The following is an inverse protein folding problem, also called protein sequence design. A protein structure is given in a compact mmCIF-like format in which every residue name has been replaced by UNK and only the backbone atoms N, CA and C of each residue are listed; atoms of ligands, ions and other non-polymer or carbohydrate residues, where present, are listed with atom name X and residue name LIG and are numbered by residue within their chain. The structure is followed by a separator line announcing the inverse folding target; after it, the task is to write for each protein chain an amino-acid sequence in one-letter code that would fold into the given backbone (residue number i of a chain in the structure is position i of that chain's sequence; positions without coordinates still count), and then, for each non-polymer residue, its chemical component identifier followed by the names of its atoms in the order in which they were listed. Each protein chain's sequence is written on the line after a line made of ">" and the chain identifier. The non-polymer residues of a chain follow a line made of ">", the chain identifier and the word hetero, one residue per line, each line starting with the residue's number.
data_IF_236286498050
#
_entry.id   IF_236286498050
#
_cell.length_a   1.000
_cell.length_b   1.000
_cell.length_c   1.000
_cell.angle_alpha   90.00
_cell.angle_beta   90.00
_cell.angle_gamma   90.00
#
_symmetry.space_group_name_H-M   'P 1'
#
loop_
_entity.id
_entity.type
_entity.pdbx_description
1 polymer ?
#
# COMPACT_ATOMS: atom_id res chain seq x y z
N UNK A 1 -1.16 7.01 14.96
CA UNK A 1 -0.79 5.62 15.63
C UNK A 1 0.10 4.85 15.80
N UNK A 2 0.44 4.31 16.71
CA UNK A 2 1.91 3.05 16.46
C UNK A 2 1.40 2.33 15.25
N UNK A 3 2.25 2.04 14.60
CA UNK A 3 2.30 1.13 12.98
C UNK A 3 1.72 -0.51 13.50
N UNK A 4 2.36 -0.78 14.19
CA UNK A 4 1.83 -2.46 14.78
C UNK A 4 0.36 -2.20 15.24
N UNK A 5 -0.06 -1.35 15.95
CA UNK A 5 -1.73 -1.35 16.40
C UNK A 5 -2.85 -1.00 14.77
N UNK A 6 -1.92 -0.18 13.90
CA UNK A 6 -2.60 -0.24 12.95
C UNK A 6 -2.95 -1.07 12.38
N UNK A 7 -1.58 -1.98 11.64
CA UNK A 7 -2.30 -2.66 10.84
C UNK A 7 -2.19 -4.16 11.48
N UNK A 8 -1.94 -4.42 13.02
CA UNK A 8 -2.25 -5.58 13.79
C UNK A 8 -4.43 -5.62 13.23
N UNK A 9 -5.06 -4.41 13.81
CA UNK A 9 -6.59 -4.58 14.08
C UNK A 9 -7.15 -4.84 12.68
N UNK A 10 -6.47 -4.89 11.46
CA UNK A 10 -6.62 -5.58 9.90
C UNK A 10 -6.89 -6.93 9.95
N UNK A 11 -6.06 -7.59 10.91
CA UNK A 11 -6.23 -8.95 11.08
C UNK A 11 -7.16 -9.60 11.90
N UNK A 12 -8.38 -8.18 12.39
CA UNK A 12 -10.20 -8.67 12.87
C UNK A 12 -10.64 -7.80 12.07
N UNK A 13 -10.70 -7.66 10.62
CA UNK A 13 -11.23 -6.89 10.08
C UNK A 13 -11.89 -5.29 10.16
N UNK A 14 -10.91 -4.89 11.20
CA UNK A 14 -11.19 -3.63 11.90
C UNK A 14 -10.41 -3.05 11.32
N UNK A 15 -10.69 -1.40 10.44
CA UNK A 15 -10.16 -0.64 10.56
C UNK A 15 -10.20 0.82 10.85
N UNK A 16 -9.39 1.33 10.77
CA UNK A 16 -8.90 2.84 11.75
C UNK A 16 -9.31 3.79 10.31
N UNK A 17 -10.22 4.46 10.47
CA UNK A 17 -10.22 5.96 10.04
C UNK A 17 -10.08 6.81 10.99
N UNK A 18 -9.79 8.32 10.01
CA UNK A 18 -9.85 9.41 10.65
C UNK A 18 -11.50 10.03 10.40
N UNK A 19 -11.83 10.91 10.31
CA UNK A 19 -13.43 12.20 10.89
C UNK A 19 -12.79 13.07 10.68
N UNK A 20 -11.63 13.71 10.37
CA UNK A 20 -11.47 15.17 9.94
C UNK A 20 -11.82 15.27 8.54
N UNK A 21 -11.41 16.48 8.08
CA UNK A 21 -11.18 17.13 6.72
C UNK A 21 -10.06 17.63 6.51
N UNK A 22 -9.30 17.55 5.65
CA UNK A 22 -8.47 18.53 4.96
C UNK A 22 -8.50 19.46 4.96
N UNK A 23 -7.65 20.61 5.24
CA UNK A 23 -7.54 22.01 5.57
C UNK A 23 -7.63 22.70 3.60
N UNK A 24 -8.60 23.99 3.85
CA UNK A 24 -9.00 23.84 2.58
C UNK A 24 -7.91 25.01 1.92
N UNK A 25 -6.98 25.23 2.04
CA UNK A 25 -6.01 26.04 1.29
C UNK A 25 -4.95 25.03 0.58
N UNK A 26 -5.15 23.71 0.55
CA UNK A 26 -4.25 22.66 0.14
C UNK A 26 -5.67 21.55 -0.55
N UNK A 27 -6.28 21.58 -1.16
CA UNK A 27 -7.52 20.85 -1.82
C UNK A 27 -7.47 19.40 -1.77
N UNK A 28 -6.33 19.31 -3.37
CA UNK A 28 -6.26 18.54 -4.46
C UNK A 28 -4.93 17.62 -3.71
N UNK A 29 -4.43 17.72 -2.66
CA UNK A 29 -3.42 17.07 -1.92
C UNK A 29 -3.50 17.20 -0.16
N UNK A 30 -3.02 15.84 0.92
CA UNK A 30 -2.41 16.13 1.79
C UNK A 30 -1.84 14.87 2.18
N UNK A 31 -0.95 15.00 2.85
CA UNK A 31 0.21 13.55 3.58
C UNK A 31 -0.83 13.10 4.33
N UNK A 32 -1.48 13.78 5.48
CA UNK A 32 -2.69 13.58 5.96
C UNK A 32 -3.81 12.43 6.03
N UNK A 33 -4.18 11.40 6.38
CA UNK A 33 -5.20 10.85 5.48
C UNK A 33 -6.78 11.03 6.73
N UNK A 34 -7.30 12.38 5.31
CA UNK A 34 -8.49 12.50 6.05
C UNK A 34 -9.72 11.85 5.63
N UNK A 35 -10.74 12.31 6.17
CA UNK A 35 -12.05 11.20 5.59
C UNK A 35 -12.59 11.01 4.70
N UNK A 36 -11.52 11.72 3.56
CA UNK A 36 -12.24 11.87 1.88
C UNK A 36 -11.31 10.91 1.86
N UNK A 37 -9.72 10.45 2.10
CA UNK A 37 -8.58 9.66 1.77
C UNK A 37 -9.17 8.31 2.14
N UNK A 38 -9.94 8.13 3.54
CA UNK A 38 -10.57 6.86 4.08
C UNK A 38 -11.93 6.54 3.25
N UNK A 39 -12.76 7.78 3.27
CA UNK A 39 -14.42 7.06 2.42
C UNK A 39 -14.05 6.77 0.71
N UNK A 40 -13.21 7.60 0.48
CA UNK A 40 -13.09 7.55 -1.22
C UNK A 40 -12.03 6.44 -2.02
N UNK A 41 -10.62 6.66 -0.92
CA UNK A 41 -10.04 5.96 -1.20
C UNK A 41 -10.37 4.30 -0.63
N UNK A 42 -10.10 3.61 0.71
CA UNK A 42 -10.47 2.50 0.72
C UNK A 42 -11.76 2.10 0.83
N UNK A 43 -12.92 2.95 1.31
CA UNK A 43 -14.27 2.64 1.25
C UNK A 43 -14.48 1.72 0.12
N UNK A 44 -14.17 1.90 -1.25
CA UNK A 44 -14.64 1.04 -1.97
C UNK A 44 -13.23 -0.43 -2.34
N UNK A 45 -12.75 -0.52 -1.53
CA UNK A 45 -11.56 -1.49 -1.64
C UNK A 45 -11.81 -2.36 0.08
N UNK A 46 -12.80 -1.33 0.86
CA UNK A 46 -13.31 -2.04 2.13
C UNK A 46 -14.56 -2.80 1.93
N UNK A 47 -15.34 -2.62 0.56
CA UNK A 47 -16.51 -2.88 0.27
C UNK A 47 -16.55 -3.96 -0.68
N UNK A 48 -15.33 -4.79 -0.93
CA UNK A 48 -15.10 -5.85 -2.07
C UNK A 48 -13.75 -7.27 -1.22
N UNK A 49 -14.83 -8.29 -1.41
CA UNK A 49 -14.02 -9.64 -0.35
C UNK A 49 -12.64 -9.61 -0.67
N UNK A 50 -12.16 -9.55 -2.10
CA UNK A 50 -10.97 -9.61 -2.45
C UNK A 50 -10.01 -8.81 -1.86
N UNK A 51 -10.22 -7.46 -2.01
CA UNK A 51 -9.29 -6.89 -1.20
C UNK A 51 -9.20 -7.04 -0.01
N UNK A 52 -10.05 -7.08 0.51
CA UNK A 52 -10.35 -7.27 2.96
C UNK A 52 -9.32 -8.37 2.82
N UNK A 53 -9.44 -9.48 1.69
CA UNK A 53 -8.31 -10.58 2.24
C UNK A 53 -7.25 -10.29 2.36
N UNK A 54 -6.79 -9.25 1.27
CA UNK A 54 -5.61 -9.02 1.28
C UNK A 54 -4.99 -7.73 2.59
N UNK A 55 -6.05 -7.08 3.09
CA UNK A 55 -5.97 -6.04 4.46
C UNK A 55 -6.04 -7.26 5.25
N UNK A 56 -6.86 -8.42 5.64
CA UNK A 56 -6.36 -9.59 6.55
C UNK A 56 -4.70 -9.93 6.72
N UNK A 57 -4.62 -10.56 5.84
CA UNK A 57 -3.61 -11.11 5.28
C UNK A 57 -2.00 -10.26 5.43
N UNK A 58 -2.24 -8.39 5.46
CA UNK A 58 -1.28 -7.38 5.78
C UNK A 58 -1.36 -7.59 7.44
N UNK A 59 -2.64 -7.63 7.67
CA UNK A 59 -2.45 -7.36 9.43
C UNK A 59 -2.22 -8.92 10.62
N UNK A 60 -2.31 -9.94 9.76
CA UNK A 60 -1.37 -11.16 10.03
C UNK A 60 -0.33 -11.33 9.83
N UNK A 61 0.09 -10.72 8.96
CA UNK A 61 1.37 -10.63 8.83
C UNK A 61 2.12 -9.83 10.08
N UNK A 62 1.62 -8.20 10.04
CA UNK A 62 2.13 -7.34 11.08
C UNK A 62 2.07 -7.68 12.29
N UNK A 63 1.18 -8.98 12.63
CA UNK A 63 1.15 -9.96 13.79
C UNK A 63 2.02 -10.83 14.01
N UNK A 64 3.20 -11.71 12.76
CA UNK A 64 3.14 -12.71 12.81
C UNK A 64 5.18 -12.17 12.88
N UNK A 65 5.41 -10.92 12.52
CA UNK A 65 6.83 -10.40 12.35
C UNK A 65 6.76 -9.54 13.70
N UNK A 66 8.11 -10.01 13.90
CA UNK A 66 8.50 -9.44 15.73
C UNK A 66 9.38 -8.15 15.86
N UNK A 67 10.69 -8.10 14.65
CA UNK A 67 11.20 -6.78 14.53
C UNK A 67 10.69 -5.66 13.93
N UNK A 68 10.69 -4.54 13.96
CA UNK A 68 10.80 -3.14 13.80
C UNK A 68 11.05 -2.76 12.01
N UNK A 69 11.91 -3.22 11.33
CA UNK A 69 12.50 -4.06 10.45
C UNK A 69 11.76 -4.82 9.22
N UNK A 70 11.21 -5.80 9.85
CA UNK A 70 10.27 -6.33 9.23
C UNK A 70 9.06 -6.13 9.49
N UNK A 71 8.37 -5.28 10.14
CA UNK A 71 7.03 -4.65 10.13
C UNK A 71 7.27 -3.69 9.54
N UNK A 72 8.20 -2.50 9.48
CA UNK A 72 8.34 -1.26 7.89
C UNK A 72 8.36 -2.16 6.92
N UNK A 73 9.29 -3.46 6.90
CA UNK A 73 9.04 -3.71 5.11
C UNK A 73 7.20 -4.66 5.24
N UNK A 74 6.96 -4.90 5.78
CA UNK A 74 4.91 -5.30 5.35
C UNK A 74 4.30 -3.82 5.67
N UNK A 75 4.46 -2.51 6.00
CA UNK A 75 4.33 -1.64 5.95
C UNK A 75 4.70 -1.23 4.70
N UNK A 76 6.01 -1.20 4.28
CA UNK A 76 6.01 -0.62 2.33
C UNK A 76 5.58 -1.39 1.34
N UNK A 77 5.26 -2.73 1.72
CA UNK A 77 4.50 -3.58 0.64
C UNK A 77 2.83 -3.32 0.66
N UNK A 78 2.62 -2.87 2.01
CA UNK A 78 1.16 -2.33 1.81
C UNK A 78 0.90 -0.61 1.30
N UNK A 79 2.05 0.48 1.48
CA UNK A 79 1.97 1.28 0.67
C UNK A 79 2.06 1.18 -0.65
N UNK A 80 2.80 0.45 -1.64
CA UNK A 80 3.32 0.44 -2.65
C UNK A 80 2.36 -0.65 -3.34
N UNK A 81 1.46 -1.43 -2.87
CA UNK A 81 0.40 -1.77 -3.23
C UNK A 81 -1.69 -1.07 -2.62
N UNK A 82 -1.83 -1.26 -1.58
CA UNK A 82 -3.12 -1.12 -0.92
C UNK A 82 -3.20 0.18 -1.20
N UNK A 83 -2.02 1.36 -0.92
CA UNK A 83 -2.15 2.91 -1.00
C UNK A 83 -1.76 3.69 -2.29
N UNK A 84 -0.92 2.91 -3.04
CA UNK A 84 -0.36 3.62 -4.24
C UNK A 84 -0.10 2.47 -5.68
N UNK A 85 -1.02 1.27 -5.64
CA UNK A 85 -1.08 0.22 -6.61
C UNK A 85 -1.71 0.73 -7.61
N UNK A 86 -0.97 0.39 -8.73
CA UNK A 86 -1.25 0.18 -10.40
C UNK A 86 -1.42 -0.98 -11.06
N UNK A 87 -2.96 -1.05 -11.84
CA UNK A 87 -3.08 -2.67 -12.62
C UNK A 87 -3.22 -2.33 -13.95
N UNK A 88 -2.81 -3.25 -14.84
CA UNK A 88 -3.18 -3.28 -15.97
C UNK A 88 -4.70 -3.83 -16.31
N UNK A 89 -5.79 -3.23 -16.72
CA UNK A 89 -7.04 -3.87 -17.12
C UNK A 89 -7.37 -3.21 -18.56
N UNK A 90 -7.64 -4.43 -18.83
CA UNK A 90 -7.82 -4.45 -21.14
C UNK A 90 -6.79 -3.18 -21.35
N UNK A 91 -5.93 -3.45 -20.93
CA UNK A 91 -4.44 -2.37 -21.53
C UNK A 91 -4.34 -1.21 -21.76
N UNK A 92 -5.16 -0.86 -20.62
CA UNK A 92 -5.44 0.25 -19.72
C UNK A 92 -4.53 0.66 -18.32
N UNK A 93 -3.91 1.37 -18.16
CA UNK A 93 -2.98 1.95 -16.64
C UNK A 93 -4.34 2.18 -15.89
N UNK A 94 -4.43 1.67 -14.57
CA UNK A 94 -5.85 1.94 -13.56
C UNK A 94 -4.98 2.02 -12.19
N UNK A 95 -5.39 2.93 -11.41
CA UNK A 95 -5.09 2.60 -10.01
C UNK A 95 -5.86 2.23 -9.30
N UNK A 96 -5.46 2.15 -8.42
CA UNK A 96 -6.67 1.07 -7.11
C UNK A 96 -6.01 1.54 -5.62
N UNK A 97 -4.80 2.02 -5.42
CA UNK A 97 -3.95 2.44 -4.31
C UNK A 97 -5.43 3.53 -4.06
N UNK A 98 -5.34 3.93 -2.65
CA UNK A 98 -6.85 4.26 -2.08
C UNK A 98 -5.95 5.61 -1.64
N UNK A 99 -4.90 5.84 -1.59
CA UNK A 99 -3.76 6.98 -1.74
C UNK A 99 -4.15 8.52 -3.05
N UNK A 100 -4.29 7.23 -4.34
CA UNK A 100 -3.93 8.07 -5.50
C UNK A 100 -5.24 8.21 -6.26
N UNK A 101 -6.88 7.13 -5.09
CA UNK A 101 -7.78 7.33 -6.11
C UNK A 101 -8.65 8.45 -5.25
N UNK A 102 -8.09 8.92 -3.74
CA UNK A 102 -8.56 10.25 -3.13
C UNK A 102 -7.65 11.29 -3.36
N UNK A 103 -7.00 11.46 -4.04
CA UNK A 103 -5.75 12.76 -4.19
C UNK A 103 -6.29 12.95 -5.99
N UNK A 104 -7.13 13.85 -5.95
CA UNK A 104 -7.30 14.92 -7.21
C UNK A 104 -6.52 15.15 -8.10
N UNK A 105 -4.98 15.09 -7.42
CA UNK A 105 -3.73 15.84 -8.09
C UNK A 105 -2.92 14.25 -8.74
N UNK A 106 -3.02 13.31 -7.65
CA UNK A 106 -2.22 12.29 -8.28
C UNK A 106 -2.99 11.06 -8.91
N UNK A 107 -4.25 10.89 -9.07
CA UNK A 107 -5.45 10.56 -10.15
C UNK A 107 -5.18 11.03 -11.48
N UNK A 108 -5.07 12.52 -11.64
CA UNK A 108 -4.83 12.63 -12.76
C UNK A 108 -3.21 12.20 -13.08
N UNK A 109 -1.89 12.82 -12.38
CA UNK A 109 -1.25 12.70 -12.57
C UNK A 109 0.01 11.24 -12.57
N UNK A 110 -0.81 9.99 -12.09
CA UNK A 110 -0.03 8.71 -11.66
C UNK A 110 0.01 7.92 -13.68
N UNK A 111 -0.15 8.11 -14.26
CA UNK A 111 0.39 7.48 -15.56
C UNK A 111 2.07 8.30 -16.16
N UNK A 112 2.02 9.76 -15.48
CA UNK A 112 3.28 9.83 -15.65
C UNK A 112 4.44 9.29 -14.51
N UNK A 113 4.12 8.49 -13.72
CA UNK A 113 5.23 7.98 -12.52
C UNK A 113 6.10 7.37 -13.33
N UNK A 114 6.99 6.54 -12.75
CA UNK A 114 8.11 6.14 -13.06
C UNK A 114 7.11 4.30 -12.54
N UNK A 115 6.97 3.92 -13.92
CA UNK A 115 6.30 2.73 -13.01
C UNK A 115 7.12 1.49 -13.25
N UNK A 116 7.14 0.79 -12.41
CA UNK A 116 7.72 -0.68 -12.30
C UNK A 116 6.60 -1.78 -12.00
N UNK A 117 7.56 -3.01 -12.68
CA UNK A 117 6.63 -4.51 -12.30
C UNK A 117 6.56 -4.32 -10.85
N UNK A 118 5.26 -4.89 -10.65
CA UNK A 118 5.66 -5.61 -9.00
C UNK A 118 6.48 -6.38 -8.68
N UNK A 119 7.40 -6.10 -7.67
CA UNK A 119 8.64 -6.99 -7.15
C UNK A 119 8.30 -6.56 -5.34
N UNK A 120 8.50 -7.16 -4.76
CA UNK A 120 8.00 -7.43 -2.96
C UNK A 120 9.63 -6.41 -2.92
N UNK A 121 10.81 -7.42 -3.00
CA UNK A 121 11.67 -7.51 -2.66
C UNK A 121 12.58 -5.10 -2.77
N UNK A 122 11.78 -4.95 -3.63
CA UNK A 122 12.07 -3.41 -4.40
C UNK A 122 11.08 -2.52 -3.48
N UNK A 123 10.07 -3.29 -3.62
CA UNK A 123 8.74 -2.31 -2.69
C UNK A 123 9.36 -2.09 -1.17
N UNK A 124 9.91 -3.41 -0.61
CA UNK A 124 10.09 -3.32 0.92
C UNK A 124 11.39 -2.29 1.29
N UNK A 125 12.31 -2.40 0.27
CA UNK A 125 13.61 -1.83 -0.03
C UNK A 125 13.78 -0.49 -0.44
N UNK A 126 12.15 0.31 -0.47
CA UNK A 126 12.50 1.56 -0.98
C UNK A 126 12.28 2.75 0.02
N UNK A 127 12.58 3.78 -0.44
CA UNK A 127 13.16 4.78 0.55
C UNK A 127 11.83 5.53 -0.25
N UNK A 128 10.72 6.32 0.23
CA UNK A 128 9.75 7.20 -0.41
C UNK A 128 9.44 8.24 0.87
N UNK A 129 9.34 9.54 0.02
CA UNK A 129 8.52 11.28 0.47
C UNK A 129 6.83 10.46 0.63
N UNK A 130 6.53 11.15 2.22
CA UNK A 130 5.20 11.59 2.24
C UNK A 130 4.57 12.39 1.73
N UNK A 131 5.48 13.60 1.43
CA UNK A 131 4.81 15.10 1.54
C UNK A 131 4.91 15.56 -0.28
N UNK A 132 5.35 14.62 -0.89
CA UNK A 132 4.63 14.91 -2.32
C UNK A 132 4.37 13.65 -3.21
N UNK A 133 4.11 13.64 -4.52
CA UNK A 133 3.60 12.49 -5.29
C UNK A 133 4.72 11.49 -5.50
N UNK A 134 4.02 10.11 -5.11
CA UNK A 134 5.12 9.37 -5.83
C UNK A 134 5.65 9.59 -6.71
N UNK A 135 6.97 9.29 -6.79
CA UNK A 135 8.04 9.21 -8.09
C UNK A 135 7.48 7.93 -8.79
N UNK A 136 7.35 7.03 -7.92
CA UNK A 136 7.90 5.37 -8.46
C UNK A 136 6.52 4.39 -7.97
N UNK A 137 5.38 4.10 -8.76
CA UNK A 137 4.70 2.93 -8.88
C UNK A 137 4.89 1.62 -8.84
N UNK A 138 3.96 1.07 -8.58
CA UNK A 138 4.55 -0.57 -8.90
C UNK A 138 2.98 -1.28 -9.64
N UNK A 139 3.46 -1.45 -10.81
CA UNK A 139 2.43 -2.03 -11.68
C UNK A 139 2.04 -3.39 -11.75
N UNK A 140 0.64 -3.79 -11.50
CA UNK A 140 0.68 -5.52 -11.64
C UNK A 140 -0.33 -5.69 -12.84
N UNK A 141 0.05 -6.88 -13.20
CA UNK A 141 -0.20 -6.90 -14.88
C UNK A 141 -2.17 -7.89 -15.04
N UNK A 142 -2.24 -8.38 -13.47
CA UNK A 142 -3.97 -8.16 -13.20
C UNK A 142 -4.39 -8.06 -11.29
N UNK A 143 -5.19 -7.87 -11.26
CA UNK A 143 -5.60 -8.30 -9.71
C UNK A 143 -5.17 -9.42 -9.38
N UNK A 144 -5.16 -10.81 -10.17
CA UNK A 144 -4.80 -11.99 -9.31
C UNK A 144 -3.20 -12.02 -8.92
N UNK A 145 -2.42 -11.24 -9.95
CA UNK A 145 -1.13 -11.27 -9.74
C UNK A 145 -0.83 -10.66 -8.45
N UNK A 146 -1.85 -9.34 -7.91
CA UNK A 146 -1.94 -8.90 -6.74
C UNK A 146 -1.92 -10.00 -5.38
N UNK A 147 -2.49 -10.78 -5.43
CA UNK A 147 -3.44 -11.87 -4.82
C UNK A 147 -2.36 -12.91 -4.96
N UNK A 148 -1.78 -13.48 -6.24
CA UNK A 148 -0.23 -14.60 -5.86
C UNK A 148 0.36 -13.85 -5.14
N UNK A 149 0.98 -13.00 -5.62
CA UNK A 149 2.84 -12.53 -5.29
C UNK A 149 1.79 -11.74 -3.99
N UNK A 150 1.31 -10.48 -3.67
CA UNK A 150 1.25 -9.77 -2.30
C UNK A 150 0.45 -11.17 -1.53
N UNK A 151 -0.59 -11.43 -1.75
CA UNK A 151 -0.99 -11.84 -1.08
C UNK A 151 -0.52 -13.44 -0.37
N UNK A 152 -0.15 -14.18 -0.98
CA UNK A 152 1.00 -15.08 -0.73
C UNK A 152 2.37 -14.42 0.03
N UNK A 153 3.22 -13.63 0.07
CA UNK A 153 4.28 -13.04 0.73
C UNK A 153 3.26 -12.19 2.09
N UNK A 154 2.48 -11.70 2.43
CA UNK A 154 1.58 -11.63 3.85
C UNK A 154 1.49 -12.75 4.59
N UNK A 155 1.01 -13.76 3.77
CA UNK A 155 0.80 -15.25 4.06
C UNK A 155 1.86 -16.02 5.14
N UNK A 156 2.86 -15.96 4.61
CA UNK A 156 4.04 -16.75 4.93
C UNK A 156 5.37 -15.83 5.42
N UNK A 157 5.38 -14.58 5.07
CA UNK A 157 6.43 -13.82 5.47
C UNK A 157 6.34 -13.63 7.25
N UNK A 158 8.29 -14.03 7.07
CA UNK A 158 8.77 -14.21 8.91
C UNK A 158 9.52 -13.06 8.74
N UNK A 159 10.22 -12.50 9.82
CA UNK A 159 11.50 -11.96 10.20
C UNK A 159 12.96 -12.13 9.26
N UNK A 160 12.95 -13.77 9.03
CA UNK A 160 14.31 -14.54 8.34
C UNK A 160 14.16 -14.35 6.76
N UNK A 161 12.81 -14.73 6.28
CA UNK A 161 12.38 -14.62 5.41
C UNK A 161 12.59 -12.84 4.23
N UNK A 162 12.16 -11.95 5.48
CA UNK A 162 12.08 -10.43 4.92
C UNK A 162 13.32 -9.99 5.10
N UNK A 163 14.44 -10.44 6.10
CA UNK A 163 15.68 -10.00 5.58
C UNK A 163 16.69 -10.77 4.63
N UNK A 164 15.94 -12.13 4.14
CA UNK A 164 16.63 -12.96 2.60
C UNK A 164 16.58 -11.72 1.77
N UNK A 165 14.93 -11.01 1.55
CA UNK A 165 14.64 -10.41 0.30
C UNK A 165 15.74 -9.40 0.75
N UNK A 166 15.22 -7.82 1.48
CA UNK A 166 16.25 -6.92 1.67
C UNK A 166 17.85 -7.46 1.57
N UNK A 167 18.64 -8.47 1.79
CA UNK A 167 19.86 -9.16 1.50
C UNK A 167 20.13 -9.47 -0.12
N UNK A 168 18.51 -9.42 -0.42
CA UNK A 168 18.70 -9.57 -2.49
C UNK A 168 18.52 -8.25 -2.82
N UNK A 169 18.15 -7.07 -2.45
CA UNK A 169 17.45 -6.13 -2.59
C UNK A 169 18.15 -5.14 -2.21
N UNK A 170 19.68 -4.36 -1.90
CA UNK A 170 19.64 -3.44 -1.32
C UNK A 170 19.39 -2.56 -1.15
N UNK A 171 18.91 -1.49 -0.33
CA UNK A 171 18.13 0.02 -0.72
C UNK A 171 18.49 0.43 -1.48
N UNK A 172 18.20 0.95 -2.81
CA UNK A 172 18.69 2.08 -3.75
C UNK A 172 18.57 3.50 -2.74
N UNK A 173 20.47 3.59 -2.71
CA UNK A 173 20.39 5.52 -2.51
C UNK A 173 20.36 6.20 -3.65
#
# INVERSE_FOLDING_TARGET
>A
MPLREFYGTLADKAFWSTQYVRHHSVPLYTPEPDVLHEVVGHGNTLANPRFTALYELAGQASRRVQSTDALEFVSKVFWFTLEFGVLWEAGELKAYGAGILSSPGEIEAFRGMNIRPLDIGEMGSQIYDITDYQDVLYVAESFAQIEDVVGSFWADCTDDSIAELQARHPAHT
#
